data_IF_698869344114
#
_entry.id   IF_698869344114
#
_cell.length_a   1.000
_cell.length_b   1.000
_cell.length_c   1.000
_cell.angle_alpha   90.00
_cell.angle_beta   90.00
_cell.angle_gamma   90.00
#
_symmetry.space_group_name_H-M   'P 1'
#
loop_
_entity.id
_entity.type
_entity.pdbx_description
1 polymer ?
#
# COMPACT_ATOMS: atom_id res chain seq x y z
N UNK A 1 2.23 -8.15 10.87
CA UNK A 1 2.22 -7.06 10.95
C UNK A 1 1.24 -6.86 9.25
N UNK A 2 0.17 -6.31 9.35
CA UNK A 2 -1.00 -6.06 7.92
C UNK A 2 -0.81 -4.66 7.68
N UNK A 3 0.19 -4.19 6.65
CA UNK A 3 -0.31 -2.60 6.21
C UNK A 3 -1.41 -2.80 5.07
N UNK A 4 -2.07 -1.47 5.55
CA UNK A 4 -3.45 -1.24 4.60
C UNK A 4 -2.60 0.09 3.23
N UNK A 5 -3.30 0.10 1.92
CA UNK A 5 -3.20 0.32 1.01
C UNK A 5 -3.47 2.05 1.48
N UNK A 6 -3.52 2.94 0.42
CA UNK A 6 -4.09 4.14 0.31
C UNK A 6 -5.79 4.07 0.56
N UNK A 7 -6.13 4.86 1.04
CA UNK A 7 -7.92 5.32 1.18
C UNK A 7 -8.32 4.01 2.48
N UNK A 8 -7.35 3.08 2.23
CA UNK A 8 -7.73 2.09 3.14
C UNK A 8 -8.22 2.60 4.47
N UNK A 9 -9.11 1.13 5.13
CA UNK A 9 -9.36 1.45 6.49
C UNK A 9 -9.44 -0.34 7.24
N UNK A 10 -9.18 -0.87 8.26
CA UNK A 10 -9.21 -1.64 8.75
C UNK A 10 -10.19 -2.83 8.59
N UNK A 11 -11.19 -2.14 8.68
CA UNK A 11 -12.82 -2.87 8.49
C UNK A 11 -12.77 -3.39 7.05
N UNK A 12 -12.50 -2.84 5.88
CA UNK A 12 -12.35 -2.43 4.49
C UNK A 12 -11.53 -4.45 4.47
N UNK A 13 -10.68 -4.66 5.72
CA UNK A 13 -9.52 -5.71 5.07
C UNK A 13 -9.98 -6.96 5.71
N UNK A 14 -10.71 -6.82 6.89
CA UNK A 14 -11.26 -8.11 8.07
C UNK A 14 -11.42 -9.53 7.10
N UNK A 15 -11.52 -9.75 5.67
CA UNK A 15 -11.40 -11.26 5.53
C UNK A 15 -9.98 -11.53 5.15
N UNK A 16 -9.09 -10.57 4.75
CA UNK A 16 -8.09 -10.88 4.65
C UNK A 16 -6.73 -11.11 5.91
N UNK A 17 -7.23 -10.45 7.12
CA UNK A 17 -6.83 -10.50 8.70
C UNK A 17 -7.31 -11.86 8.73
N UNK A 18 -8.69 -12.62 8.47
CA UNK A 18 -9.36 -13.94 9.02
C UNK A 18 -8.07 -14.84 8.42
N UNK A 19 -7.89 -14.78 7.31
CA UNK A 19 -7.04 -15.56 6.52
C UNK A 19 -5.64 -15.96 7.43
N UNK A 20 -5.10 -14.56 7.43
CA UNK A 20 -3.67 -14.73 8.28
C UNK A 20 -3.86 -15.19 9.53
N UNK A 21 -4.58 -15.14 10.24
CA UNK A 21 -5.25 -15.66 11.19
C UNK A 21 -5.27 -17.39 11.22
N UNK A 22 -6.27 -17.44 10.19
CA UNK A 22 -6.54 -18.95 10.18
C UNK A 22 -4.88 -19.83 9.23
N UNK A 23 -4.13 -18.80 9.20
CA UNK A 23 -2.86 -19.54 9.00
C UNK A 23 -1.69 -19.61 10.42
N UNK A 24 -2.23 -19.06 11.46
CA UNK A 24 -1.56 -19.35 12.58
C UNK A 24 -0.60 -17.94 12.95
N UNK A 25 -0.88 -16.75 12.18
CA UNK A 25 -0.42 -15.99 12.62
C UNK A 25 -1.13 -14.78 13.93
N UNK A 26 -0.72 -14.18 14.49
CA UNK A 26 -0.97 -13.33 15.22
C UNK A 26 -1.00 -11.84 14.44
N UNK A 27 -2.28 -11.36 13.90
CA UNK A 27 -2.18 -10.31 13.39
C UNK A 27 -2.31 -8.87 13.80
N UNK A 28 -1.47 -7.83 13.35
CA UNK A 28 -1.79 -6.15 13.90
C UNK A 28 -1.69 -5.51 12.86
N UNK A 29 -2.58 -4.55 12.82
CA UNK A 29 -3.00 -3.19 11.61
C UNK A 29 -2.88 -2.17 12.26
N UNK A 30 -3.11 -1.36 11.36
CA UNK A 30 -3.26 0.06 11.95
C UNK A 30 -4.14 1.04 10.64
N UNK A 31 -5.06 2.09 11.24
CA UNK A 31 -5.70 2.78 10.55
C UNK A 31 -3.88 4.11 10.44
N UNK A 32 -3.85 4.13 9.01
CA UNK A 32 -2.45 5.26 8.87
C UNK A 32 -3.03 6.59 9.29
N UNK A 33 -1.78 7.28 10.18
CA UNK A 33 -2.40 8.70 10.11
C UNK A 33 -2.84 9.50 8.94
N UNK A 34 -4.19 10.22 8.84
CA UNK A 34 -4.95 10.67 7.63
C UNK A 34 -5.32 9.83 7.25
N UNK A 35 -6.35 8.63 7.59
CA UNK A 35 -6.90 7.32 7.10
C UNK A 35 -7.87 6.49 7.80
N UNK A 36 -8.48 6.18 7.49
CA UNK A 36 -9.47 5.37 8.37
C UNK A 36 -10.23 6.09 9.63
N UNK A 37 -9.87 5.68 10.64
CA UNK A 37 -10.38 6.49 12.13
C UNK A 37 -9.32 7.01 12.65
N UNK A 38 -8.35 6.83 12.45
CA UNK A 38 -7.32 8.03 12.51
C UNK A 38 -7.36 9.35 12.27
N UNK A 39 -6.49 9.77 13.24
CA UNK A 39 -6.33 11.69 12.69
C UNK A 39 -6.03 11.97 11.88
N UNK A 40 -7.04 13.06 11.43
CA UNK A 40 -6.79 14.32 9.60
C UNK A 40 -6.13 15.47 10.33
N UNK A 41 -5.16 15.33 8.92
CA UNK A 41 -3.90 16.39 9.06
C UNK A 41 -4.89 17.85 8.54
N UNK A 42 -5.94 17.17 7.91
CA UNK A 42 -6.46 18.80 7.56
C UNK A 42 -8.22 18.78 7.78
N UNK A 43 -8.26 20.09 8.02
CA UNK A 43 -9.96 20.45 8.14
C UNK A 43 -11.28 19.21 7.14
N UNK A 44 -11.09 19.28 5.87
CA UNK A 44 -11.18 18.58 4.84
C UNK A 44 -10.99 17.00 5.25
N UNK A 45 -11.60 16.24 5.90
CA UNK A 45 -11.87 15.00 6.31
C UNK A 45 -11.32 14.09 5.18
N UNK A 46 -11.56 14.60 3.97
CA UNK A 46 -11.89 13.91 2.51
C UNK A 46 -10.13 13.72 1.85
N UNK A 47 -9.78 14.60 2.30
CA UNK A 47 -8.28 14.79 1.85
C UNK A 47 -7.33 13.92 2.57
N UNK A 48 -6.66 12.72 1.19
CA UNK A 48 -5.67 12.19 1.47
C UNK A 48 -4.46 13.59 2.06
N UNK A 49 -3.71 13.24 2.89
CA UNK A 49 -2.78 14.37 3.11
C UNK A 49 -1.91 13.65 4.02
N UNK A 50 -0.33 13.93 3.93
CA UNK A 50 0.42 13.81 4.42
C UNK A 50 2.11 14.70 3.86
N UNK A 51 2.82 15.07 4.60
CA UNK A 51 3.79 16.43 4.18
C UNK A 51 4.81 15.17 3.76
N UNK A 52 4.99 14.02 4.53
CA UNK A 52 6.59 12.92 4.50
C UNK A 52 6.34 11.73 4.99
N UNK A 53 6.55 10.43 4.01
CA UNK A 53 6.26 9.37 4.17
C UNK A 53 6.73 8.53 5.46
N UNK A 54 7.65 8.95 5.99
CA UNK A 54 8.73 9.02 7.15
C UNK A 54 7.62 8.69 8.34
N UNK A 55 6.50 9.85 8.20
CA UNK A 55 5.27 10.02 9.16
C UNK A 55 4.91 8.56 9.28
N UNK A 56 4.53 7.75 8.39
CA UNK A 56 3.78 5.99 8.91
C UNK A 56 4.94 5.28 9.30
N UNK A 57 6.33 5.52 8.95
CA UNK A 57 7.29 4.85 9.63
C UNK A 57 7.30 5.09 10.75
N UNK A 58 7.29 6.45 11.35
CA UNK A 58 7.31 6.34 13.16
C UNK A 58 5.80 6.41 13.00
N UNK A 59 4.60 6.52 12.58
CA UNK A 59 3.35 5.62 12.96
C UNK A 59 3.62 4.11 13.30
N UNK A 60 4.14 3.34 12.51
CA UNK A 60 4.41 1.77 12.57
C UNK A 60 5.18 1.24 13.66
N UNK A 61 6.07 2.45 13.82
CA UNK A 61 7.27 2.17 14.82
C UNK A 61 6.78 2.51 16.60
N UNK A 62 5.46 3.60 16.59
CA UNK A 62 5.13 3.54 17.37
C UNK A 62 4.05 2.55 17.97
N UNK A 63 3.60 1.87 16.72
CA UNK A 63 2.03 0.95 16.92
C UNK A 63 2.91 -0.51 17.19
N UNK A 64 3.53 -0.96 16.66
CA UNK A 64 4.82 -1.90 17.12
C UNK A 64 5.44 -1.88 18.71
N UNK A 65 5.94 -0.55 19.50
CA UNK A 65 6.09 -0.25 20.74
C UNK A 65 5.04 -0.84 21.73
N UNK A 66 3.98 0.04 21.34
CA UNK A 66 2.35 -0.69 21.77
C UNK A 66 2.39 -1.68 22.61
N UNK A 67 2.42 -2.07 21.09
CA UNK A 67 2.32 -3.86 20.95
C UNK A 67 3.45 -4.68 21.88
N UNK A 68 4.01 -4.29 22.15
CA UNK A 68 5.42 -4.85 23.13
C UNK A 68 6.37 -5.20 22.44
N UNK A 69 6.36 -4.81 20.83
CA UNK A 69 7.04 -5.25 19.94
C UNK A 69 6.97 -6.57 19.50
N UNK A 70 6.05 -7.30 19.69
CA UNK A 70 5.88 -8.45 19.45
C UNK A 70 7.00 -9.80 20.64
N UNK A 71 7.63 -8.79 21.27
CA UNK A 71 9.01 -9.97 21.42
C UNK A 71 9.81 -10.09 21.05
N UNK A 72 11.02 -11.94 21.24
CA UNK A 72 11.29 -11.70 20.28
C UNK A 72 11.00 -12.81 18.68
N UNK A 73 9.55 -12.46 18.93
CA UNK A 73 9.32 -13.07 17.57
C UNK A 73 9.31 -12.78 16.38
N UNK A 74 9.79 -13.57 15.55
CA UNK A 74 10.10 -13.23 14.13
C UNK A 74 8.65 -12.36 13.58
N UNK A 75 8.69 -10.97 13.34
CA UNK A 75 8.06 -10.46 12.22
C UNK A 75 7.81 -10.36 10.74
N UNK A 76 6.62 -11.00 10.60
CA UNK A 76 6.27 -11.06 9.20
C UNK A 76 5.94 -9.70 9.12
N UNK A 77 5.92 -8.93 7.74
CA UNK A 77 5.61 -7.60 7.08
C UNK A 77 4.52 -8.32 5.92
N UNK A 78 3.28 -7.91 5.70
CA UNK A 78 2.09 -7.80 4.80
C UNK A 78 1.70 -6.33 4.54
N UNK A 79 2.16 -5.69 2.86
CA UNK A 79 1.61 -4.78 2.49
C UNK A 79 1.19 -4.74 1.15
N UNK A 80 -0.19 -3.79 1.22
CA UNK A 80 -0.92 -3.10 -0.24
C UNK A 80 -0.42 -2.30 -0.27
N UNK A 81 -0.21 -2.24 -1.56
CA UNK A 81 -0.35 -0.71 -1.82
C UNK A 81 0.76 0.37 -1.74
N UNK A 82 0.48 1.06 -0.99
CA UNK A 82 1.32 2.18 -0.14
C UNK A 82 2.14 1.52 1.47
N UNK A 83 0.96 0.94 1.77
CA UNK A 83 1.24 -0.12 2.76
C UNK A 83 2.48 -0.99 2.28
N UNK A 84 2.35 -1.54 1.13
CA UNK A 84 3.69 -2.18 0.72
C UNK A 84 4.87 -2.18 0.49
N UNK A 85 4.83 -0.13 -0.32
CA UNK A 85 6.31 0.97 -0.32
C UNK A 85 6.21 0.76 1.24
N UNK A 86 5.45 1.01 2.02
CA UNK A 86 6.06 1.19 3.71
C UNK A 86 6.44 -0.13 4.42
N UNK A 87 6.12 -1.53 4.03
CA UNK A 87 6.41 -2.27 4.48
C UNK A 87 7.89 -2.65 3.80
N UNK A 88 8.36 -2.13 2.74
CA UNK A 88 9.44 -2.30 2.02
C UNK A 88 10.47 -1.39 2.69
N UNK A 89 9.95 -0.13 2.99
CA UNK A 89 11.00 1.20 3.78
C UNK A 89 11.50 0.27 5.49
N UNK A 90 10.54 -0.36 6.33
CA UNK A 90 10.53 -1.32 7.08
C UNK A 90 11.54 -1.94 7.13
N UNK A 91 11.55 -2.67 6.14
CA UNK A 91 12.70 -3.70 6.26
C UNK A 91 13.59 -3.20 5.92
N UNK A 92 14.04 -1.96 5.18
CA UNK A 92 15.04 -1.32 4.53
C UNK A 92 15.84 -1.04 6.19
N UNK A 93 15.04 -0.25 7.17
CA UNK A 93 15.77 0.17 8.27
C UNK A 93 15.59 -1.07 9.20
N UNK A 94 14.69 -1.78 9.59
CA UNK A 94 14.65 -3.10 9.75
C UNK A 94 15.32 -4.31 9.52
N UNK A 95 16.15 -4.30 8.98
CA UNK A 95 16.92 -5.44 8.31
C UNK A 95 16.77 -7.27 9.67
N UNK A 96 17.09 -6.91 10.08
CA UNK A 96 16.98 -8.05 11.31
C UNK A 96 15.91 -8.71 11.88
N UNK A 97 15.32 -7.46 11.83
CA UNK A 97 13.79 -7.55 12.59
C UNK A 97 12.90 -8.43 12.00
N UNK A 98 12.62 -8.30 10.40
CA UNK A 98 11.69 -8.84 9.52
C UNK A 98 12.45 -10.34 8.52
N UNK A 99 11.78 -11.35 9.51
CA UNK A 99 12.29 -12.52 8.65
C UNK A 99 11.49 -12.87 7.54
N UNK A 100 10.23 -12.06 7.16
CA UNK A 100 10.24 -11.94 5.16
C UNK A 100 8.80 -10.89 5.68
N UNK A 101 8.53 -10.60 4.15
CA UNK A 101 7.97 -9.85 3.76
C UNK A 101 7.13 -9.91 2.48
N UNK A 102 5.34 -9.89 2.42
CA UNK A 102 4.74 -9.88 0.87
C UNK A 102 4.10 -8.39 0.84
N UNK A 103 4.53 -8.08 -0.60
CA UNK A 103 4.29 -6.95 -0.87
C UNK A 103 3.16 -6.85 -2.43
N UNK A 104 1.87 -6.95 -1.92
CA UNK A 104 0.46 -7.10 -3.02
C UNK A 104 0.51 -5.34 -3.48
N UNK A 105 1.18 -5.80 -5.01
CA UNK A 105 0.78 -4.26 -5.80
C UNK A 105 1.39 -3.08 -5.57
N UNK A 106 2.59 -3.22 -4.77
CA UNK A 106 3.73 -2.31 -3.65
C UNK A 106 3.19 -0.79 -4.81
N UNK A 107 3.65 0.13 -4.42
CA UNK A 107 3.64 1.82 -4.43
C UNK A 107 4.90 1.78 -4.69
N UNK A 108 5.36 1.27 -6.03
CA UNK A 108 7.08 1.73 -6.52
C UNK A 108 7.50 2.66 -7.38
N UNK A 109 5.85 2.69 -7.99
CA UNK A 109 5.80 4.08 -8.78
C UNK A 109 4.55 4.52 -8.73
N UNK A 110 4.24 5.55 -9.01
CA UNK A 110 2.77 5.51 -9.58
C UNK A 110 2.49 5.76 -10.97
N UNK A 111 1.28 5.32 -11.89
CA UNK A 111 1.23 5.80 -13.30
C UNK A 111 0.49 6.88 -13.31
N UNK A 112 1.35 7.47 -14.29
CA UNK A 112 1.02 8.94 -14.84
C UNK A 112 1.32 8.77 -16.16
N UNK A 113 -0.23 8.77 -16.99
CA UNK A 113 -0.51 9.12 -18.18
C UNK A 113 -0.33 9.82 -18.77
N UNK A 114 0.31 10.78 -20.06
CA UNK A 114 0.80 11.79 -20.57
C UNK A 114 1.88 13.04 -20.57
N UNK A 115 2.46 12.95 -18.98
CA UNK A 115 3.86 13.91 -19.00
C UNK A 115 4.73 12.79 -18.55
N UNK A 116 5.98 13.45 -18.30
CA UNK A 116 7.21 12.50 -18.29
C UNK A 116 7.53 13.17 -17.29
N UNK A 117 7.74 11.87 -16.27
CA UNK A 117 8.23 11.58 -14.73
C UNK A 117 8.79 12.92 -14.49
N UNK A 118 10.34 13.41 -15.11
CA UNK A 118 10.64 14.38 -14.53
C UNK A 118 9.88 16.01 -14.28
N UNK A 119 9.11 16.16 -15.57
CA UNK A 119 8.40 17.21 -15.63
C UNK A 119 6.98 17.26 -14.46
N UNK A 120 6.30 15.84 -14.58
CA UNK A 120 5.52 15.63 -13.00
C UNK A 120 6.73 16.07 -11.44
N UNK A 121 7.50 15.81 -11.64
CA UNK A 121 7.97 15.74 -10.24
C UNK A 121 8.38 17.40 -10.40
N UNK A 122 8.81 18.05 -11.44
CA UNK A 122 9.03 19.51 -10.61
C UNK A 122 7.49 20.35 -10.68
N UNK A 123 6.51 20.15 -11.54
CA UNK A 123 5.64 20.59 -11.29
C UNK A 123 4.98 20.39 -9.60
N UNK A 124 5.18 19.21 -9.33
CA UNK A 124 4.61 18.95 -8.08
C UNK A 124 5.38 19.44 -6.86
N UNK A 125 6.62 19.67 -6.84
CA UNK A 125 7.98 20.51 -6.60
C UNK A 125 7.49 21.75 -6.34
N UNK A 126 6.93 22.13 -7.10
CA UNK A 126 6.60 23.88 -7.60
C UNK A 126 5.91 24.02 -6.84
N UNK A 127 4.06 23.67 -7.42
CA UNK A 127 2.73 23.33 -6.57
C UNK A 127 3.36 23.37 -4.78
N UNK A 128 3.99 22.51 -4.08
CA UNK A 128 3.81 22.75 -3.09
C UNK A 128 4.85 23.65 -2.11
N UNK A 129 5.06 24.37 -3.46
CA UNK A 129 5.58 26.02 -2.04
C UNK A 129 4.74 27.00 -2.31
N UNK A 130 4.10 26.28 -2.86
CA UNK A 130 2.92 27.58 -3.25
C UNK A 130 1.03 27.40 -2.24
N UNK A 131 0.41 27.92 -1.70
CA UNK A 131 -1.28 27.64 -0.84
C UNK A 131 -1.65 26.16 -1.40
N UNK A 132 -1.23 25.99 -2.81
CA UNK A 132 -2.23 24.66 -3.21
C UNK A 132 -1.60 23.46 -2.63
N UNK A 133 -0.60 23.67 -1.79
CA UNK A 133 0.31 22.29 -1.24
C UNK A 133 -1.15 21.63 -0.31
N UNK A 134 -1.99 22.22 -0.04
CA UNK A 134 -3.29 20.93 0.59
C UNK A 134 -4.47 20.87 -0.37
N UNK A 135 -4.46 21.68 -1.49
CA UNK A 135 -5.39 21.04 -2.62
C UNK A 135 -5.30 19.79 -2.69
N UNK A 136 -6.50 19.24 -3.06
CA UNK A 136 -6.45 18.35 -4.33
C UNK A 136 -5.64 18.24 -5.78
N UNK A 137 -4.92 16.92 -5.95
CA UNK A 137 -4.07 17.03 -7.07
C UNK A 137 -5.04 17.62 -8.06
N UNK A 138 -4.60 17.90 -9.18
CA UNK A 138 -5.72 18.03 -10.60
C UNK A 138 -6.57 16.98 -11.38
N UNK A 139 -7.78 17.36 -11.17
CA UNK A 139 -8.80 16.11 -11.29
C UNK A 139 -9.41 15.47 -10.26
N UNK A 140 -8.71 15.55 -9.06
CA UNK A 140 -8.95 15.42 -7.70
C UNK A 140 -10.16 16.29 -7.42
N UNK A 141 -10.99 15.17 -6.55
CA UNK A 141 -12.21 15.62 -5.70
C UNK A 141 -12.19 15.14 -4.50
N UNK A 142 -13.12 15.29 -3.27
CA UNK A 142 -13.71 14.80 -2.25
C UNK A 142 -14.72 13.40 -2.79
N UNK A 143 -15.07 12.42 -2.08
CA UNK A 143 -15.71 11.50 -2.43
C UNK A 143 -17.15 11.92 -2.99
N UNK A 144 -17.24 11.05 -4.37
CA UNK A 144 -18.75 11.35 -4.65
C UNK A 144 -19.20 10.26 -5.55
N UNK A 145 -20.11 10.79 -6.30
CA UNK A 145 -20.49 9.27 -6.53
C UNK A 145 -19.60 8.74 -8.23
N UNK A 146 -18.59 8.92 -8.57
CA UNK A 146 -17.92 8.45 -9.23
C UNK A 146 -17.26 6.90 -8.80
N UNK A 147 -17.27 7.35 -7.50
CA UNK A 147 -16.32 6.33 -6.66
C UNK A 147 -17.48 5.02 -6.08
N UNK A 148 -18.76 5.53 -6.47
CA UNK A 148 -19.88 4.31 -6.51
C UNK A 148 -20.04 3.30 -7.65
N UNK A 149 -19.28 3.75 -8.76
CA UNK A 149 -19.71 3.00 -10.21
C UNK A 149 -18.60 1.89 -10.37
N UNK A 150 -19.46 0.45 -10.13
CA UNK A 150 -18.54 -0.85 -10.01
C UNK A 150 -18.55 -1.29 -11.45
N UNK A 151 -18.65 -0.82 -12.50
CA UNK A 151 -17.88 -0.35 -13.79
C UNK A 151 -17.05 0.70 -14.25
N UNK A 152 -15.91 -0.18 -14.84
CA UNK A 152 -14.63 0.58 -15.01
C UNK A 152 -14.00 1.10 -13.48
N UNK A 153 -14.31 0.65 -12.43
CA UNK A 153 -13.13 0.67 -11.26
C UNK A 153 -12.05 0.25 -11.86
N UNK A 154 -10.70 0.87 -11.32
CA UNK A 154 -9.52 0.19 -11.32
C UNK A 154 -8.98 -1.24 -10.50
N UNK A 155 -10.26 -1.07 -9.08
CA UNK A 155 -9.71 -1.97 -8.09
C UNK A 155 -9.69 -3.30 -7.96
N UNK A 156 -11.17 -3.98 -8.02
CA UNK A 156 -11.38 -5.01 -8.29
C UNK A 156 -12.36 -5.76 -9.09
N UNK A 157 -12.65 -7.22 -9.65
CA UNK A 157 -13.74 -7.79 -10.89
C UNK A 157 -14.67 -8.19 -9.64
N UNK A 158 -14.29 -8.14 -7.93
CA UNK A 158 -15.49 -8.79 -7.22
C UNK A 158 -16.77 -7.44 -6.87
N UNK A 159 -17.41 -7.66 -7.34
CA UNK A 159 -18.87 -6.70 -7.41
C UNK A 159 -18.97 -6.51 -5.59
N UNK A 160 -19.26 -7.78 -5.08
CA UNK A 160 -19.97 -8.30 -3.49
C UNK A 160 -18.55 -7.23 -2.74
N UNK A 161 -17.69 -8.01 -3.50
CA UNK A 161 -16.40 -6.75 -2.05
C UNK A 161 -15.98 -4.97 -2.70
N UNK A 162 -16.35 -4.96 -3.57
CA UNK A 162 -16.91 -3.36 -4.01
C UNK A 162 -17.49 -3.21 -3.31
N UNK A 163 -18.96 -3.31 -3.34
CA UNK A 163 -20.31 -3.05 -2.85
C UNK A 163 -20.34 -2.94 -1.34
N UNK A 164 -19.38 -4.03 -0.58
CA UNK A 164 -19.46 -4.35 1.07
C UNK A 164 -18.62 -2.88 1.44
N UNK A 165 -17.23 -2.78 0.91
CA UNK A 165 -16.93 -1.32 0.93
C UNK A 165 -17.35 -0.33 0.88
N UNK A 166 -18.31 0.17 -0.36
CA UNK A 166 -19.20 1.20 0.04
C UNK A 166 -20.03 1.39 1.03
N UNK A 167 -20.70 -0.05 1.14
CA UNK A 167 -21.77 0.09 2.56
C UNK A 167 -21.35 0.78 4.02
N UNK A 168 -19.63 0.22 4.06
CA UNK A 168 -18.66 0.38 5.08
C UNK A 168 -18.77 1.60 5.51
N UNK A 169 -18.28 2.58 4.19
CA UNK A 169 -18.10 4.19 4.38
C UNK A 169 -19.24 4.66 4.17
N UNK A 170 -20.68 3.84 3.48
CA UNK A 170 -21.90 4.39 4.07
C UNK A 170 -22.46 4.63 5.11
N UNK A 171 -22.23 3.86 6.30
CA UNK A 171 -21.97 3.30 7.49
C UNK A 171 -21.54 4.51 8.26
N UNK A 172 -19.85 4.03 8.04
CA UNK A 172 -19.23 4.90 8.90
C UNK A 172 -18.48 6.00 7.94
N UNK A 173 -19.22 7.22 7.55
CA UNK A 173 -18.70 8.45 6.93
C UNK A 173 -17.06 8.92 7.46
N UNK A 174 -16.69 8.94 8.50
CA UNK A 174 -15.25 8.91 9.28
C UNK A 174 -13.90 8.20 8.57
N UNK A 175 -14.60 7.38 8.02
CA UNK A 175 -13.36 6.48 7.25
C UNK A 175 -13.23 6.87 5.81
N UNK A 176 -13.73 7.98 5.23
CA UNK A 176 -13.80 8.42 4.00
C UNK A 176 -12.77 9.51 3.73
N UNK A 177 -11.86 8.54 2.90
CA UNK A 177 -10.66 9.26 2.13
C UNK A 177 -10.79 9.25 0.39
N UNK A 178 -10.38 10.75 -0.15
CA UNK A 178 -10.80 10.46 -1.41
C UNK A 178 -9.44 11.05 -2.29
N UNK A 179 -9.19 12.06 -3.09
CA UNK A 179 -8.35 12.12 -3.71
C UNK A 179 -7.01 12.58 -3.05
N UNK A 180 -5.85 12.61 -3.10
CA UNK A 180 -4.51 13.32 -2.15
C UNK A 180 -4.97 14.45 -2.70
N UNK A 181 -3.47 15.43 -1.34
CA UNK A 181 -3.68 16.59 -1.81
C UNK A 181 -1.97 16.43 -2.91
N UNK A 182 -1.35 17.85 -3.62
CA UNK A 182 -0.44 17.93 -3.70
C UNK A 182 1.06 17.44 -2.94
N UNK A 183 0.53 17.74 -1.36
CA UNK A 183 1.55 17.51 -0.53
C UNK A 183 1.82 15.94 -0.78
N UNK A 184 0.76 15.38 -0.54
CA UNK A 184 0.82 13.70 -0.20
C UNK A 184 1.21 12.71 -1.30
N UNK A 185 1.60 13.63 -2.72
CA UNK A 185 2.03 13.07 -4.25
C UNK A 185 3.62 13.53 -3.41
N UNK A 186 3.65 14.89 -3.56
CA UNK A 186 5.30 15.28 -3.23
C UNK A 186 6.08 14.38 -2.41
N UNK A 187 5.26 13.75 -0.80
CA UNK A 187 5.72 12.93 -0.12
C UNK A 187 5.94 11.15 -0.51
N UNK A 188 4.99 10.96 -1.31
CA UNK A 188 5.25 9.70 -2.43
C UNK A 188 6.36 9.50 -3.32
N UNK A 189 6.25 10.86 -4.10
CA UNK A 189 7.64 10.71 -5.14
C UNK A 189 8.50 10.51 -4.32
N UNK A 190 8.70 11.43 -3.69
CA UNK A 190 10.39 11.35 -3.02
C UNK A 190 10.94 10.37 -2.30
N UNK A 191 10.00 9.43 -1.63
CA UNK A 191 10.00 7.75 -0.86
C UNK A 191 10.38 7.03 -1.86
N UNK A 192 9.41 6.94 -2.72
CA UNK A 192 9.92 6.05 -3.91
C UNK A 192 11.27 6.28 -4.57
N UNK A 193 11.43 7.52 -4.75
CA UNK A 193 12.75 7.83 -5.31
C UNK A 193 13.89 7.41 -4.49
N UNK A 194 13.57 7.77 -3.20
CA UNK A 194 14.87 7.34 -2.15
C UNK A 194 14.86 6.02 -2.17
N UNK A 195 13.92 4.80 -2.36
CA UNK A 195 13.92 3.39 -2.25
C UNK A 195 14.12 2.82 -3.54
N UNK A 196 14.12 3.64 -4.76
CA UNK A 196 14.62 2.88 -5.50
C UNK A 196 15.81 3.69 -6.24
N UNK A 197 16.36 4.42 -5.39
CA UNK A 197 18.00 5.14 -5.62
C UNK A 197 18.83 3.66 -5.49
N UNK A 198 19.92 3.40 -6.66
CA UNK A 198 20.58 2.71 -6.42
C UNK A 198 21.52 2.49 -5.67
N UNK A 199 21.70 0.91 -5.39
CA UNK A 199 22.14 0.67 -3.82
C UNK A 199 21.77 0.20 -3.34
N UNK A 200 20.57 0.72 -2.92
CA UNK A 200 19.36 1.03 -1.86
C UNK A 200 18.95 -0.76 -2.02
N UNK A 201 17.90 -0.99 -2.77
CA UNK A 201 17.44 -2.58 -3.00
C UNK A 201 18.38 -3.62 -2.98
N UNK A 202 19.23 -3.36 -3.38
CA UNK A 202 20.71 -4.47 -3.63
C UNK A 202 21.30 -4.87 -2.71
N UNK A 203 21.25 -4.18 -1.20
CA UNK A 203 21.53 -4.20 0.12
C UNK A 203 20.74 -4.98 0.88
N UNK A 204 19.46 -5.32 0.33
CA UNK A 204 18.35 -5.90 1.17
C UNK A 204 18.57 -7.43 1.25
N UNK A 205 18.71 -8.02 1.98
CA UNK A 205 19.03 -9.69 1.99
C UNK A 205 17.23 -10.32 2.91
N UNK A 206 16.56 -9.43 3.43
CA UNK A 206 14.86 -10.11 3.48
C UNK A 206 14.57 -10.71 2.82
N UNK A 207 13.80 -11.89 2.89
CA UNK A 207 13.48 -12.26 1.73
C UNK A 207 11.67 -12.04 1.66
N UNK A 208 11.33 -11.35 0.26
CA UNK A 208 10.38 -10.94 -0.13
C UNK A 208 9.63 -11.73 -1.41
N UNK A 209 8.17 -11.61 -1.06
CA UNK A 209 7.29 -11.66 -2.10
C UNK A 209 6.78 -10.53 -2.41
N UNK A 210 6.50 -10.27 -3.78
CA UNK A 210 5.99 -9.13 -4.94
C UNK A 210 4.58 -9.98 -5.42
N UNK A 211 3.77 -9.50 -5.19
CA UNK A 211 2.32 -9.86 -5.82
C UNK A 211 2.37 -8.78 -6.69
N UNK A 212 2.17 -9.17 -8.21
CA UNK A 212 1.97 -8.07 -9.24
C UNK A 212 0.62 -8.16 -9.73
N UNK A 213 0.11 -7.10 -10.10
CA UNK A 213 -1.85 -7.08 -10.92
C UNK A 213 -1.39 -7.27 -12.01
N UNK A 214 -1.37 -7.81 -13.07
CA UNK A 214 -1.69 -8.02 -14.42
C UNK A 214 -2.24 -6.70 -14.98
N UNK A 215 -3.27 -6.44 -14.77
CA UNK A 215 -4.84 -5.16 -15.27
C UNK A 215 -4.43 -3.96 -14.15
N UNK A 216 -3.13 -3.55 -13.71
CA UNK A 216 -2.81 -2.29 -12.90
C UNK A 216 -2.94 -1.39 -13.83
N UNK A 217 -3.54 -0.42 -13.04
CA UNK A 217 -3.55 1.23 -13.70
C UNK A 217 -3.27 2.32 -12.55
N UNK A 218 -3.10 2.16 -11.51
CA UNK A 218 -2.91 3.01 -10.59
C UNK A 218 -1.03 2.96 -9.96
N UNK A 219 -0.16 1.98 -10.09
CA UNK A 219 0.75 2.01 -9.99
C UNK A 219 1.85 1.13 -10.98
N UNK A 220 3.05 1.46 -10.87
CA UNK A 220 3.64 1.29 -12.18
C UNK A 220 4.32 -0.41 -11.76
N UNK A 221 3.40 -1.23 -12.86
CA UNK A 221 4.17 -2.41 -12.76
C UNK A 221 5.77 -2.66 -13.20
N UNK A 222 6.06 -1.67 -13.99
CA UNK A 222 7.43 -1.16 -14.18
C UNK A 222 8.60 -1.38 -12.91
N UNK A 223 8.09 -0.43 -12.46
CA UNK A 223 9.04 -0.48 -11.07
C UNK A 223 9.07 -1.61 -10.49
N UNK A 224 6.93 -1.94 -10.17
CA UNK A 224 7.52 -3.35 -9.37
C UNK A 224 8.46 -4.36 -10.16
N UNK A 225 8.83 -4.49 -11.39
CA UNK A 225 9.64 -5.18 -11.88
C UNK A 225 10.91 -5.47 -11.71
N UNK A 226 11.37 -3.92 -11.78
CA UNK A 226 12.46 -3.36 -11.78
C UNK A 226 13.20 -3.35 -9.97
N UNK A 227 12.07 -3.39 -9.18
CA UNK A 227 12.50 -3.57 -8.00
C UNK A 227 12.59 -4.80 -7.58
N UNK A 228 12.17 -6.01 -8.37
CA UNK A 228 12.06 -7.07 -8.00
C UNK A 228 13.47 -7.20 -8.63
N UNK A 229 13.52 -7.06 -9.81
CA UNK A 229 14.85 -7.47 -10.36
C UNK A 229 15.88 -7.63 -9.40
N UNK A 230 16.31 -5.92 -8.41
CA UNK A 230 17.42 -5.62 -7.67
C UNK A 230 17.60 -6.22 -6.50
N UNK A 231 16.15 -6.64 -6.30
CA UNK A 231 16.20 -7.42 -4.59
C UNK A 231 16.80 -8.68 -4.64
N UNK A 232 17.79 -8.88 -4.00
CA UNK A 232 18.83 -10.84 -3.90
C UNK A 232 17.86 -11.45 -4.02
N UNK A 233 16.64 -11.56 -2.91
CA UNK A 233 16.00 -12.30 -2.27
C UNK A 233 14.33 -12.03 -2.93
N UNK A 234 14.26 -11.47 -3.81
CA UNK A 234 12.91 -11.60 -4.19
C UNK A 234 12.36 -13.04 -5.30
N UNK A 235 10.85 -12.88 -4.67
CA UNK A 235 9.90 -13.97 -5.53
C UNK A 235 8.92 -12.92 -6.17
N UNK A 236 8.97 -12.89 -7.58
CA UNK A 236 7.99 -11.95 -8.48
C UNK A 236 6.91 -13.14 -8.49
N UNK A 237 5.50 -13.33 -7.91
CA UNK A 237 4.33 -13.56 -8.56
C UNK A 237 3.88 -12.47 -9.62
N UNK A 238 3.25 -13.26 -10.32
CA UNK A 238 2.17 -12.55 -11.27
C UNK A 238 0.61 -12.97 -11.33
N UNK A 239 -0.16 -11.70 -11.16
CA UNK A 239 -1.96 -12.18 -10.73
C UNK A 239 -2.35 -11.70 -12.25
N UNK A 240 -2.14 -12.31 -13.72
CA UNK A 240 -2.42 -11.42 -14.89
C UNK A 240 -4.01 -11.02 -14.51
N UNK A 241 -5.17 -11.96 -13.95
CA UNK A 241 -6.46 -11.16 -14.35
C UNK A 241 -6.68 -10.54 -13.24
N UNK A 242 -5.61 -9.96 -12.23
CA UNK A 242 -6.38 -9.15 -11.49
C UNK A 242 -5.77 -7.67 -11.25
N UNK A 243 -6.47 -7.03 -11.08
CA UNK A 243 -6.64 -5.55 -10.57
C UNK A 243 -5.81 -5.56 -9.48
N UNK A 244 -5.83 -3.96 -9.67
CA UNK A 244 -5.15 -3.12 -8.03
C UNK A 244 -5.52 -4.20 -6.60
N UNK A 245 -6.50 -4.19 -6.09
CA UNK A 245 -6.65 -5.11 -5.05
C UNK A 245 -6.66 -6.28 -5.06
N UNK A 246 -5.67 -7.74 -5.22
CA UNK A 246 -5.66 -8.62 -5.39
C UNK A 246 -6.46 -9.46 -4.41
N UNK A 247 -6.07 -9.20 -3.20
CA UNK A 247 -6.64 -9.29 -1.59
C UNK A 247 -8.07 -9.68 -1.82
N UNK A 248 -9.01 -8.71 -2.93
CA UNK A 248 -10.15 -8.30 -2.89
C UNK A 248 -10.66 -9.09 -4.74
N UNK A 249 -9.69 -9.59 -5.11
CA UNK A 249 -10.42 -10.01 -6.32
C UNK A 249 -11.50 -11.19 -6.08
N UNK A 250 -11.41 -11.42 -7.11
CA UNK A 250 -12.81 -12.88 -7.26
C UNK A 250 -11.81 -13.97 -6.67
N UNK A 251 -12.76 -15.05 -6.09
CA UNK A 251 -12.28 -15.97 -5.24
C UNK A 251 -10.85 -17.06 -6.22
N UNK A 252 -10.75 -17.29 -7.63
CA UNK A 252 -9.71 -17.85 -7.99
C UNK A 252 -8.48 -17.53 -8.16
N UNK A 253 -8.31 -15.66 -7.95
CA UNK A 253 -7.12 -15.24 -7.66
C UNK A 253 -6.81 -14.99 -6.66
N UNK A 254 -7.66 -14.79 -5.62
CA UNK A 254 -7.60 -14.91 -4.10
C UNK A 254 -6.81 -16.07 -3.72
N UNK A 255 -7.75 -17.20 -3.54
CA UNK A 255 -6.84 -18.65 -3.47
C UNK A 255 -5.62 -18.90 -4.08
N UNK A 256 -5.28 -18.64 -5.85
CA UNK A 256 -4.18 -18.82 -5.93
C UNK A 256 -2.64 -17.47 -5.46
N UNK A 257 -3.21 -16.23 -4.95
CA UNK A 257 -2.29 -15.45 -4.45
C UNK A 257 -1.78 -16.03 -2.98
N UNK A 258 -2.93 -16.63 -2.20
CA UNK A 258 -3.01 -17.69 -0.77
C UNK A 258 -1.70 -18.67 -0.66
N UNK A 259 -2.24 -19.31 -1.61
CA UNK A 259 -1.43 -20.59 -2.28
C UNK A 259 0.19 -19.90 -2.14
N UNK A 260 0.25 -19.19 -2.94
CA UNK A 260 1.16 -18.85 -3.32
C UNK A 260 2.50 -18.02 -2.15
N UNK A 261 0.98 -17.02 -1.15
CA UNK A 261 1.88 -16.97 -0.08
C UNK A 261 2.16 -18.39 0.68
N UNK A 262 1.78 -19.15 0.66
CA UNK A 262 1.39 -19.95 1.87
C UNK A 262 2.75 -20.97 1.54
N UNK A 263 3.46 -21.06 0.02
CA UNK A 263 4.71 -21.73 -0.50
C UNK A 263 6.18 -20.72 -0.05
N UNK A 264 5.13 -19.46 -0.19
CA UNK A 264 6.83 -18.79 0.27
C UNK A 264 6.92 -18.37 1.48
N UNK A 265 5.97 -18.62 2.56
CA UNK A 265 6.18 -18.93 4.03
C UNK A 265 6.67 -20.30 4.29
N UNK A 266 6.35 -21.09 3.63
CA UNK A 266 7.14 -22.72 4.33
C UNK A 266 8.51 -22.78 3.67
N UNK A 267 8.78 -22.49 3.03
CA UNK A 267 10.11 -22.09 1.97
C UNK A 267 11.48 -22.06 2.97
N UNK A 268 11.91 -22.92 3.43
CA UNK A 268 13.07 -22.82 4.73
C UNK A 268 14.07 -21.84 3.71
N UNK A 269 14.39 -20.44 4.89
CA UNK A 269 15.80 -20.14 4.65
C UNK A 269 16.75 -20.48 4.81
N UNK A 270 17.38 -21.25 3.93
CA UNK A 270 18.78 -21.95 4.26
C UNK A 270 19.87 -21.08 4.75
#
# INVERSE_FOLDING_TARGET
MFLTGYTDFIEKHLESIVELTARGFRVATLDWRGQGLSDRLLPDRHKGHIDRMETHLEDLHATLEVLGGFGDEPLTVVGHSMGGHVALRYCLENRQRVRRAALIAPMLGIGRPGLPDWLAKRLVEWLCRTPLVDGYIFGGAGYGPRRLRFDGNPLTDDRSRFELMHALLAQNPDLVVADPTFAWVRAAIRSIDAVMAPGVLEGLSTPILIALAGREVIVSNRAIEEAAARLPNARLARFMDAKHEILREREPIRLAFWGTLDGFLEDTIN
#
